data_IF_823774200454
#
_entry.id   IF_823774200454
#
_cell.length_a   1.000
_cell.length_b   1.000
_cell.length_c   1.000
_cell.angle_alpha   90.00
_cell.angle_beta   90.00
_cell.angle_gamma   90.00
#
_symmetry.space_group_name_H-M   'P 1'
#
loop_
_entity.id
_entity.type
_entity.pdbx_description
1 polymer ?
#
# COMPACT_ATOMS: atom_id res chain seq x y z
N UNK A 1 -1.19 -10.70 -7.11
CA UNK A 1 -2.71 -10.78 -7.42
C UNK A 1 -3.53 -10.42 -6.32
N UNK A 2 -3.35 -10.26 -5.13
CA UNK A 2 -3.68 -9.56 -4.00
C UNK A 2 -3.81 -7.93 -4.25
N UNK A 3 -2.85 -7.59 -4.56
CA UNK A 3 -2.62 -5.77 -5.04
C UNK A 3 -3.79 -5.09 -6.11
N UNK A 4 -3.36 -6.22 -6.77
CA UNK A 4 -4.34 -5.84 -8.19
C UNK A 4 -5.98 -6.19 -7.99
N UNK A 5 -5.79 -6.81 -7.04
CA UNK A 5 -7.80 -7.12 -6.89
C UNK A 5 -8.09 -5.91 -5.76
N UNK A 6 -7.09 -5.66 -5.17
CA UNK A 6 -7.54 -4.11 -4.20
C UNK A 6 -7.38 -3.31 -4.77
N UNK A 7 -6.87 -2.84 -6.02
CA UNK A 7 -6.91 -1.73 -6.98
C UNK A 7 -8.07 -1.94 -7.42
N UNK A 8 -8.36 -3.14 -7.84
CA UNK A 8 -9.72 -2.97 -8.62
C UNK A 8 -11.10 -2.61 -8.03
N UNK A 9 -11.00 -3.11 -6.71
CA UNK A 9 -11.66 -2.80 -5.35
C UNK A 9 -11.80 -1.03 -5.19
N UNK A 10 -10.69 -0.65 -5.18
CA UNK A 10 -10.46 0.86 -4.79
C UNK A 10 -11.30 1.87 -6.11
N UNK A 11 -11.09 1.37 -7.32
CA UNK A 11 -12.00 1.63 -8.58
C UNK A 11 -12.80 1.48 -8.43
N UNK A 12 -13.90 0.61 -7.83
CA UNK A 12 -15.27 0.43 -7.82
C UNK A 12 -15.78 1.22 -6.24
N UNK A 13 -15.08 1.23 -5.45
CA UNK A 13 -15.77 1.98 -4.00
C UNK A 13 -15.34 3.29 -4.37
N UNK A 14 -14.65 3.51 -4.97
CA UNK A 14 -14.05 5.35 -5.14
C UNK A 14 -15.20 5.60 -6.42
N UNK A 15 -15.90 5.26 -7.63
CA UNK A 15 -16.77 5.34 -8.25
C UNK A 15 -18.62 5.09 -7.53
N UNK A 16 -18.37 4.28 -6.52
CA UNK A 16 -19.88 4.14 -5.86
C UNK A 16 -19.94 5.46 -4.83
N UNK A 17 -18.77 6.03 -4.20
CA UNK A 17 -18.37 7.28 -3.27
C UNK A 17 -18.66 8.50 -4.31
N UNK A 18 -18.20 8.60 -5.31
CA UNK A 18 -18.39 9.83 -6.26
C UNK A 18 -19.98 9.84 -6.63
N UNK A 19 -20.31 8.82 -6.93
CA UNK A 19 -22.25 8.66 -7.36
C UNK A 19 -22.52 9.14 -5.75
N UNK A 20 -22.35 8.37 -4.57
CA UNK A 20 -23.35 9.00 -3.76
C UNK A 20 -23.22 10.34 -3.41
N UNK A 21 -21.44 10.34 -2.91
CA UNK A 21 -21.48 11.97 -2.30
C UNK A 21 -20.21 12.92 -3.69
N UNK A 22 -21.06 13.51 -4.29
CA UNK A 22 -20.50 13.99 -5.23
C UNK A 22 -19.59 15.60 -4.46
N UNK A 23 -20.46 16.24 -3.76
CA UNK A 23 -20.01 17.42 -2.89
C UNK A 23 -18.58 17.07 -1.84
N UNK A 24 -18.28 15.92 -1.74
CA UNK A 24 -17.26 15.26 -0.79
C UNK A 24 -16.04 15.78 -1.82
N UNK A 25 -15.36 16.79 -1.69
CA UNK A 25 -13.66 17.25 -2.28
C UNK A 25 -13.23 17.55 -1.56
N UNK A 26 -12.39 15.95 -0.70
CA UNK A 26 -11.21 16.93 0.04
C UNK A 26 -10.24 17.11 -0.79
N UNK A 27 -9.88 18.28 -0.08
CA UNK A 27 -8.95 19.11 -1.07
C UNK A 27 -7.70 18.61 -1.15
N UNK A 28 -7.01 19.16 -1.94
CA UNK A 28 -5.52 18.24 -2.26
C UNK A 28 -4.67 18.44 -0.91
N UNK A 29 -4.50 19.21 -0.33
CA UNK A 29 -4.33 18.39 0.82
C UNK A 29 -3.84 17.38 1.75
N UNK A 30 -5.54 17.26 1.77
CA UNK A 30 -5.95 15.60 2.53
C UNK A 30 -5.20 14.66 1.88
N UNK A 31 -5.21 14.82 0.25
CA UNK A 31 -4.67 13.37 -0.73
C UNK A 31 -3.08 13.56 0.06
N UNK A 32 -2.40 14.79 -0.29
CA UNK A 32 -0.89 14.68 0.10
C UNK A 32 -0.24 14.61 1.22
N UNK A 33 -1.19 14.85 2.48
CA UNK A 33 -0.77 14.33 3.28
C UNK A 33 -1.13 13.09 3.38
N UNK A 34 -2.16 12.41 3.15
CA UNK A 34 -1.99 10.63 2.96
C UNK A 34 -1.33 9.73 2.04
N UNK A 35 -0.45 10.52 1.03
CA UNK A 35 0.66 10.16 0.44
C UNK A 35 1.45 10.48 1.14
N UNK A 36 1.80 11.61 2.15
CA UNK A 36 2.80 11.77 2.91
C UNK A 36 3.14 10.29 3.73
N UNK A 37 2.02 9.98 4.87
CA UNK A 37 2.11 8.92 5.52
C UNK A 37 2.28 7.62 4.52
N UNK A 38 1.69 7.53 3.89
CA UNK A 38 2.11 6.18 2.82
C UNK A 38 3.63 6.03 2.67
N UNK A 39 3.81 6.96 2.33
CA UNK A 39 5.30 7.17 2.19
C UNK A 39 6.30 6.60 3.38
N UNK A 40 5.89 7.39 4.48
CA UNK A 40 6.28 6.92 6.30
C UNK A 40 6.06 5.57 6.63
N UNK A 41 5.12 5.24 6.52
CA UNK A 41 4.36 3.94 6.14
C UNK A 41 5.91 2.44 5.63
N UNK A 42 5.70 3.20 4.47
CA UNK A 42 6.14 2.03 2.92
C UNK A 42 8.09 2.19 3.58
N UNK A 43 8.89 3.18 4.45
CA UNK A 43 10.06 3.49 4.74
C UNK A 43 9.86 3.00 5.91
N UNK A 44 9.41 2.53 6.83
CA UNK A 44 9.15 2.00 8.23
C UNK A 44 8.90 0.54 8.24
N UNK A 45 8.49 0.14 7.07
CA UNK A 45 8.00 -1.46 6.64
C UNK A 45 9.21 -1.74 6.04
N UNK A 46 9.98 -1.17 4.98
CA UNK A 46 10.93 -1.57 4.29
C UNK A 46 12.30 -1.41 5.55
N UNK A 47 12.09 -0.73 6.08
CA UNK A 47 13.11 -0.95 7.41
C UNK A 47 13.50 -2.05 7.86
N UNK A 48 12.52 -2.35 8.47
CA UNK A 48 12.24 -3.91 9.13
C UNK A 48 11.98 -5.10 8.46
N UNK A 49 12.12 -5.03 6.99
CA UNK A 49 11.97 -6.27 5.83
C UNK A 49 13.42 -6.04 5.54
N UNK A 50 14.71 -5.39 5.58
CA UNK A 50 15.87 -5.43 5.42
C UNK A 50 16.86 -5.36 6.56
N UNK A 51 16.52 -5.28 7.64
CA UNK A 51 17.31 -5.55 8.82
C UNK A 51 16.62 -7.43 9.44
N UNK A 52 15.30 -7.63 8.71
CA UNK A 52 14.57 -9.30 9.10
C UNK A 52 15.80 -10.21 8.50
N UNK A 53 16.67 -10.71 9.64
CA UNK A 53 17.46 -11.56 9.22
C UNK A 53 17.26 -13.55 9.95
N UNK A 54 17.27 -14.26 9.09
CA UNK A 54 17.14 -15.64 9.54
C UNK A 54 18.58 -16.18 9.64
N UNK A 55 19.34 -15.46 10.04
CA UNK A 55 20.99 -15.65 10.42
C UNK A 55 21.26 -16.85 11.17
N UNK A 56 20.56 -16.58 12.27
CA UNK A 56 19.99 -17.53 13.65
C UNK A 56 19.86 -19.18 13.21
N UNK A 57 19.07 -19.28 12.49
CA UNK A 57 18.31 -20.64 11.78
C UNK A 57 18.95 -21.95 11.54
N UNK A 58 19.74 -22.64 12.28
CA UNK A 58 20.52 -24.12 12.10
C UNK A 58 20.06 -24.53 10.70
N UNK A 59 18.52 -24.60 10.87
CA UNK A 59 18.31 -25.32 9.53
C UNK A 59 17.86 -24.62 8.50
N UNK A 60 19.21 -24.91 7.20
CA UNK A 60 19.27 -24.35 6.00
C UNK A 60 17.79 -24.38 5.01
N UNK A 61 16.99 -25.38 5.23
CA UNK A 61 15.77 -25.51 4.39
C UNK A 61 14.82 -24.42 4.69
N UNK A 62 14.54 -24.35 5.87
CA UNK A 62 13.61 -22.89 6.90
C UNK A 62 14.21 -21.67 6.65
N UNK A 63 15.76 -21.48 6.82
CA UNK A 63 16.34 -20.24 6.39
C UNK A 63 16.26 -19.83 5.35
N UNK A 64 16.34 -20.51 4.14
CA UNK A 64 15.89 -20.48 2.54
C UNK A 64 14.55 -19.88 2.61
N UNK A 65 13.69 -20.91 3.33
CA UNK A 65 12.19 -20.29 3.03
C UNK A 65 11.93 -19.08 3.21
N UNK A 66 12.35 -18.75 4.77
CA UNK A 66 12.29 -17.64 5.59
C UNK A 66 12.66 -16.41 4.53
N UNK A 67 13.69 -16.67 4.48
CA UNK A 67 14.26 -15.17 3.65
C UNK A 67 13.81 -15.24 1.74
N UNK A 68 13.30 -16.46 1.52
CA UNK A 68 12.32 -16.01 0.11
C UNK A 68 11.32 -15.74 0.50
N UNK A 69 10.50 -15.99 1.48
CA UNK A 69 9.40 -15.26 1.95
C UNK A 69 10.11 -13.66 2.21
N UNK A 70 10.30 -12.95 3.07
CA UNK A 70 10.70 -11.80 3.16
C UNK A 70 11.20 -11.16 2.00
N UNK A 71 12.17 -11.75 1.08
CA UNK A 71 12.20 -11.41 -0.30
C UNK A 71 11.28 -10.84 -1.83
N UNK A 72 9.76 -11.99 -1.54
CA UNK A 72 8.68 -11.90 -1.80
C UNK A 72 7.96 -10.39 -1.13
N UNK A 73 8.13 -10.41 0.19
CA UNK A 73 7.15 -9.50 0.47
C UNK A 73 7.87 -8.01 0.78
N UNK A 74 9.14 -7.93 0.03
CA UNK A 74 9.82 -6.76 0.25
C UNK A 74 9.28 -6.33 -1.60
N UNK A 75 9.64 -7.25 -2.34
CA UNK A 75 9.26 -6.81 -3.28
C UNK A 75 7.75 -6.57 -4.09
N UNK A 76 6.99 -7.10 -2.87
CA UNK A 76 5.72 -6.29 -3.47
C UNK A 76 5.46 -4.73 -2.49
N UNK A 77 6.23 -4.81 -1.93
CA UNK A 77 6.39 -3.15 -0.74
C UNK A 77 6.76 -2.40 -2.19
N UNK A 78 7.89 -2.86 -2.36
CA UNK A 78 8.28 -1.47 -3.49
C UNK A 78 7.29 -1.64 -5.10
N UNK A 79 6.95 -2.41 -5.57
CA UNK A 79 5.91 -2.76 -6.54
C UNK A 79 4.67 -1.75 -5.92
N UNK A 80 4.09 -1.87 -5.22
CA UNK A 80 2.99 -1.47 -4.51
C UNK A 80 3.14 0.44 -4.39
N UNK A 81 4.10 0.56 -3.73
CA UNK A 81 4.58 1.98 -3.83
C UNK A 81 5.15 2.53 -4.84
N UNK A 82 6.08 1.95 -5.93
CA UNK A 82 5.96 2.54 -6.78
C UNK A 82 4.23 2.72 -7.67
N UNK A 83 3.37 1.72 -7.88
CA UNK A 83 2.40 1.75 -8.11
C UNK A 83 1.48 2.84 -7.62
N UNK A 84 1.42 3.57 -6.37
CA UNK A 84 0.76 4.10 -5.83
C UNK A 84 1.49 5.61 -6.41
N UNK A 85 2.78 5.75 -6.25
CA UNK A 85 3.92 6.82 -6.29
C UNK A 85 3.14 7.72 -8.06
N UNK A 86 3.09 6.32 -9.03
CA UNK A 86 2.76 6.88 -10.14
C UNK A 86 1.40 7.29 -10.51
N UNK A 87 0.77 6.83 -10.12
CA UNK A 87 -0.85 6.72 -9.99
C UNK A 87 -1.13 8.43 -9.58
N UNK A 88 -0.45 8.59 -8.54
CA UNK A 88 -0.34 9.95 -7.56
C UNK A 88 -0.11 11.29 -8.23
N UNK A 89 1.29 11.00 -9.29
CA UNK A 89 1.30 11.71 -10.02
C UNK A 89 0.70 12.03 -10.84
N UNK A 90 0.36 10.94 -11.93
CA UNK A 90 -0.86 11.30 -12.89
C UNK A 90 -1.68 11.77 -12.87
N UNK A 91 -2.65 11.46 -11.67
CA UNK A 91 -3.95 11.71 -11.08
C UNK A 91 -3.73 13.33 -10.41
N UNK A 92 -2.66 13.55 -9.99
CA UNK A 92 -2.78 14.80 -9.66
C UNK A 92 -2.67 15.85 -10.99
N UNK A 93 -1.33 15.44 -11.73
CA UNK A 93 -1.32 16.24 -12.68
C UNK A 93 -2.78 16.10 -13.84
N UNK A 94 -3.23 15.46 -13.72
CA UNK A 94 -4.87 15.61 -14.27
C UNK A 94 -5.99 16.42 -13.63
N UNK A 95 -5.55 15.83 -12.35
CA UNK A 95 -6.64 16.79 -11.44
C UNK A 95 -6.27 18.32 -11.65
N UNK A 96 -5.17 19.24 -12.31
CA UNK A 96 -5.03 20.27 -12.34
C UNK A 96 -5.66 21.03 -13.92
N UNK A 97 -5.50 19.59 -14.55
CA UNK A 97 -5.95 20.15 -15.84
C UNK A 97 -7.89 20.16 -15.64
N UNK A 98 -8.43 19.21 -14.95
CA UNK A 98 -10.02 18.41 -14.73
C UNK A 98 -9.65 17.44 -13.29
N UNK A 99 -11.11 18.19 -12.74
CA UNK A 99 -11.42 17.86 -11.43
C UNK A 99 -11.82 16.23 -11.35
N UNK A 100 -12.33 16.38 -12.28
CA UNK A 100 -12.99 14.47 -12.81
C UNK A 100 -13.08 13.79 -14.62
N UNK A 101 -12.70 12.99 -14.49
CA UNK A 101 -13.26 11.83 -15.57
C UNK A 101 -14.76 11.85 -15.81
N UNK A 102 -15.20 12.41 -17.05
CA UNK A 102 -16.98 12.19 -17.11
C UNK A 102 -16.89 10.64 -17.72
N UNK A 103 -18.26 9.51 -17.34
CA UNK A 103 -18.18 8.61 -17.17
C UNK A 103 -19.20 8.31 -18.17
N UNK A 104 -20.54 9.12 -18.11
CA UNK A 104 -21.54 9.43 -18.20
C UNK A 104 -22.54 10.70 -17.96
N UNK A 105 -23.43 10.68 -18.54
CA UNK A 105 -24.57 12.51 -18.43
C UNK A 105 -23.66 12.88 -17.54
N UNK A 106 -24.29 12.50 -16.41
CA UNK A 106 -24.26 12.80 -15.30
C UNK A 106 -23.33 12.85 -14.32
N UNK A 107 -22.74 11.45 -14.18
CA UNK A 107 -21.58 10.85 -13.47
C UNK A 107 -20.11 10.54 -13.93
N UNK A 108 -19.18 11.59 -13.01
CA UNK A 108 -17.97 11.47 -12.91
C UNK A 108 -17.53 10.76 -12.07
N UNK A 109 -16.11 10.83 -12.09
CA UNK A 109 -15.26 9.94 -11.14
C UNK A 109 -14.04 10.95 -11.29
N UNK A 110 -14.00 11.67 -9.91
CA UNK A 110 -13.73 12.62 -9.10
C UNK A 110 -12.26 11.89 -9.18
N UNK A 111 -10.88 12.19 -9.28
CA UNK A 111 -9.69 11.93 -8.70
C UNK A 111 -9.14 12.13 -7.46
N UNK A 112 -9.90 12.68 -7.20
CA UNK A 112 -9.28 13.09 -5.49
C UNK A 112 -10.13 11.72 -4.77
N UNK A 113 -11.28 10.97 -5.15
CA UNK A 113 -11.65 10.00 -4.51
C UNK A 113 -11.06 8.71 -4.73
N UNK A 114 -10.68 8.40 -6.15
CA UNK A 114 -9.48 7.35 -6.35
C UNK A 114 -8.25 7.16 -6.12
N UNK A 115 -7.34 8.82 -5.56
CA UNK A 115 -6.39 8.36 -4.97
C UNK A 115 -7.06 8.16 -3.25
N UNK A 116 -7.47 8.95 -2.61
CA UNK A 116 -8.05 8.22 -1.29
C UNK A 116 -7.70 7.03 -0.95
N UNK A 117 -8.52 6.50 -1.40
CA UNK A 117 -9.29 5.16 -1.66
C UNK A 117 -7.44 4.42 -1.80
N UNK A 118 -6.97 4.72 -3.05
CA UNK A 118 -6.27 3.73 -3.48
C UNK A 118 -4.96 4.05 -2.23
N UNK A 119 -4.65 5.24 -1.61
CA UNK A 119 -3.54 5.83 -1.17
C UNK A 119 -4.05 5.04 0.37
N UNK A 120 -5.42 4.54 0.62
CA UNK A 120 -5.98 4.31 2.19
C UNK A 120 -5.23 2.81 2.00
N UNK A 121 -5.65 1.77 0.81
CA UNK A 121 -5.71 0.88 0.83
C UNK A 121 -4.02 0.59 0.98
N UNK A 122 -2.95 1.27 0.39
CA UNK A 122 -1.75 1.18 0.18
C UNK A 122 -1.36 1.37 1.78
N UNK A 123 -1.95 2.30 2.41
CA UNK A 123 -1.40 2.28 4.08
C UNK A 123 -2.01 1.31 4.90
N UNK A 124 -2.89 0.59 4.66
CA UNK A 124 -3.73 -0.29 5.21
C UNK A 124 -2.74 -1.72 5.20
N UNK A 125 -1.86 -2.25 3.83
CA UNK A 125 -1.66 -2.73 3.04
C UNK A 125 -0.44 -2.89 4.00
N UNK A 126 0.43 -1.84 4.14
CA UNK A 126 2.00 -1.54 4.72
C UNK A 126 1.41 -1.60 5.95
N UNK A 127 0.66 -1.64 6.64
CA UNK A 127 0.55 -1.84 8.02
C UNK A 127 0.57 -3.16 8.10
N UNK A 128 -0.40 -4.01 7.46
CA UNK A 128 -0.77 -5.37 7.62
C UNK A 128 0.60 -6.48 7.36
N UNK A 129 0.89 -5.86 6.47
CA UNK A 129 2.55 -6.86 6.09
C UNK A 129 3.85 -6.37 7.50
N UNK A 130 3.39 -4.61 7.54
CA UNK A 130 4.64 -4.43 8.42
C UNK A 130 4.26 -5.51 10.17
N UNK A 131 3.16 -5.24 10.40
CA UNK A 131 2.99 -6.23 11.67
C UNK A 131 3.53 -7.94 11.64
N UNK A 132 2.76 -8.48 10.65
CA UNK A 132 3.33 -9.79 9.56
C UNK A 132 4.76 -10.42 10.15
N UNK A 133 5.99 -8.94 9.26
CA UNK A 133 7.05 -9.11 9.34
C UNK A 133 7.66 -9.20 11.35
N UNK A 134 7.23 -8.06 11.50
CA UNK A 134 7.28 -7.90 12.77
C UNK A 134 7.22 -8.89 14.19
N UNK A 135 6.59 -9.76 13.52
CA UNK A 135 5.82 -10.85 14.26
C UNK A 135 6.50 -12.03 13.69
N UNK A 136 6.45 -12.55 12.72
CA UNK A 136 8.07 -13.45 12.32
C UNK A 136 9.43 -12.77 12.77
N UNK A 137 10.00 -12.45 13.33
CA UNK A 137 10.76 -11.90 13.99
C UNK A 137 10.78 -12.42 15.05
N UNK A 138 9.90 -11.80 15.73
CA UNK A 138 9.55 -12.57 16.95
C UNK A 138 9.63 -13.75 17.37
N UNK A 139 8.75 -14.21 16.30
CA UNK A 139 8.70 -16.07 16.58
C UNK A 139 10.10 -16.66 16.00
N UNK A 140 11.16 -15.86 15.33
CA UNK A 140 12.68 -16.67 14.52
C UNK A 140 13.21 -16.30 16.50
N UNK A 141 13.41 -15.18 16.73
CA UNK A 141 13.76 -14.82 18.17
C UNK A 141 13.65 -16.05 19.55
N UNK A 142 11.98 -15.69 19.59
CA UNK A 142 12.06 -16.68 20.65
C UNK A 142 12.07 -17.62 20.38
N UNK A 143 12.01 -18.79 19.04
CA UNK A 143 12.59 -19.78 18.80
C UNK A 143 14.20 -20.33 18.83
N UNK A 144 14.93 -19.19 18.69
CA UNK A 144 16.51 -19.34 18.78
C UNK A 144 16.82 -19.30 20.43
N UNK A 145 16.38 -18.75 21.12
CA UNK A 145 16.04 -18.05 22.42
C UNK A 145 16.05 -19.68 23.49
N UNK A 146 15.66 -20.56 22.70
CA UNK A 146 14.83 -22.11 23.48
C UNK A 146 15.94 -23.00 23.06
N UNK A 147 16.55 -22.79 22.43
CA UNK A 147 17.73 -23.91 22.13
C UNK A 147 19.12 -23.24 23.11
#
# INVERSE_FOLDING_TARGET
>A
MIILIGMVVCVIISMITSFFFPDFNPGNGAVSTLYTVSGIMFSIGMSLIVTSSAAGVKNIRIRNGIRKEIHIVRNHFIECFVLISIFYILLCSAADKHDSLPIYDNFSLKYSHLLIFTIAYSIVYFVWNFLAIQRLNYQIEDALDKD
#
